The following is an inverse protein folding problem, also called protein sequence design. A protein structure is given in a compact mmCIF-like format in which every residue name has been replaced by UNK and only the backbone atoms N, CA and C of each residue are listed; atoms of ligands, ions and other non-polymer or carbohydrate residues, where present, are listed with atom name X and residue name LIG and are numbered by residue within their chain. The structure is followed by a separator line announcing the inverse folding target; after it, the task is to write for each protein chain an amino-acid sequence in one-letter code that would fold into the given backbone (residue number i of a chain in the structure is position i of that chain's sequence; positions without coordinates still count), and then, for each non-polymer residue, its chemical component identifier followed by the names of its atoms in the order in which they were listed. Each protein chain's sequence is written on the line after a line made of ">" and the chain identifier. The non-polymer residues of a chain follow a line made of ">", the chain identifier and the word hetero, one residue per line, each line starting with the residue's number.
data_IF_688053438570
#
_entry.id   IF_688053438570
#
_cell.length_a   1.000
_cell.length_b   1.000
_cell.length_c   1.000
_cell.angle_alpha   90.00
_cell.angle_beta   90.00
_cell.angle_gamma   90.00
#
_symmetry.space_group_name_H-M   'P 1'
#
loop_
_entity.id
_entity.type
_entity.pdbx_description
1 polymer ?
#
# COMPACT_ATOMS: atom_id res chain seq x y z
N UNK A 1 -28.62 30.89 -78.88
CA UNK A 1 -27.74 29.60 -78.44
C UNK A 1 -28.37 29.43 -76.82
N UNK A 2 -29.25 28.30 -76.51
CA UNK A 2 -29.51 27.69 -75.67
C UNK A 2 -29.26 26.79 -74.72
N UNK A 3 -28.22 26.86 -73.75
CA UNK A 3 -27.24 25.65 -72.86
C UNK A 3 -28.23 25.36 -71.96
N UNK A 4 -28.85 24.11 -72.03
CA UNK A 4 -29.67 23.40 -71.42
C UNK A 4 -29.02 22.33 -69.93
N UNK A 5 -29.24 22.86 -68.96
CA UNK A 5 -28.50 22.69 -67.92
C UNK A 5 -29.63 21.38 -67.12
N UNK A 6 -28.38 20.05 -67.33
CA UNK A 6 -29.31 19.38 -66.40
C UNK A 6 -28.70 18.67 -65.05
N UNK A 7 -29.76 19.09 -64.26
CA UNK A 7 -29.59 18.86 -62.83
C UNK A 7 -29.79 17.50 -62.52
N UNK A 8 -29.14 16.79 -62.64
CA UNK A 8 -28.88 15.59 -61.81
C UNK A 8 -29.15 15.57 -60.45
N UNK A 9 -30.64 15.18 -60.38
CA UNK A 9 -30.78 15.33 -58.44
C UNK A 9 -29.57 13.68 -58.14
N UNK A 10 -29.10 13.76 -57.15
CA UNK A 10 -28.47 12.77 -56.39
C UNK A 10 -29.87 12.38 -55.94
N UNK A 11 -30.40 11.36 -56.30
CA UNK A 11 -31.25 10.52 -55.17
C UNK A 11 -30.59 9.85 -54.44
N UNK A 12 -30.43 10.37 -52.54
CA UNK A 12 -30.24 10.35 -51.35
C UNK A 12 -31.26 9.29 -51.12
N UNK A 13 -30.88 8.07 -50.99
CA UNK A 13 -31.02 6.90 -50.28
C UNK A 13 -31.92 7.23 -48.96
N UNK A 14 -32.71 7.38 -48.58
CA UNK A 14 -33.02 7.39 -46.80
C UNK A 14 -32.58 6.05 -46.18
N UNK A 15 -31.79 5.99 -45.18
CA UNK A 15 -31.73 4.65 -44.01
C UNK A 15 -32.99 4.55 -43.76
N UNK A 16 -33.63 2.89 -43.59
CA UNK A 16 -34.77 2.53 -43.30
C UNK A 16 -35.00 2.63 -41.45
N UNK A 17 -36.09 2.38 -41.23
CA UNK A 17 -35.83 2.37 -39.50
C UNK A 17 -35.35 0.98 -38.91
N UNK A 18 -35.63 0.00 -39.99
CA UNK A 18 -35.26 -1.26 -39.47
C UNK A 18 -33.38 -1.68 -39.72
N UNK A 19 -32.97 -0.92 -40.72
CA UNK A 19 -31.74 -0.87 -40.91
C UNK A 19 -31.15 -0.22 -39.54
N UNK A 20 -31.52 1.00 -39.05
CA UNK A 20 -30.96 1.74 -37.97
C UNK A 20 -31.41 0.86 -36.85
N UNK A 21 -32.29 0.24 -36.46
CA UNK A 21 -32.23 -0.88 -35.68
C UNK A 21 -31.60 -1.70 -35.29
N UNK A 22 -31.31 -2.50 -36.51
CA UNK A 22 -30.33 -4.04 -36.52
C UNK A 22 -28.89 -3.10 -35.88
N UNK A 23 -28.37 -1.93 -36.71
CA UNK A 23 -26.94 -1.84 -36.55
C UNK A 23 -26.97 -0.92 -35.35
N UNK A 24 -27.80 -0.62 -34.19
CA UNK A 24 -27.81 -0.17 -32.89
C UNK A 24 -27.72 -1.58 -31.65
N UNK A 25 -28.86 -2.73 -32.41
CA UNK A 25 -28.60 -4.06 -31.75
C UNK A 25 -27.41 -4.67 -31.94
N UNK A 26 -26.64 -4.37 -33.21
CA UNK A 26 -25.45 -5.27 -33.25
C UNK A 26 -24.25 -4.22 -32.64
N UNK A 27 -24.24 -2.84 -32.46
CA UNK A 27 -23.58 -2.33 -31.63
C UNK A 27 -23.42 -2.64 -29.72
N UNK A 28 -25.45 -2.76 -29.52
CA UNK A 28 -25.47 -3.28 -28.48
C UNK A 28 -25.04 -3.95 -28.16
N UNK A 29 -24.65 -5.20 -28.60
CA UNK A 29 -24.52 -6.29 -28.26
C UNK A 29 -22.58 -6.69 -28.14
N UNK A 30 -21.98 -5.86 -29.45
CA UNK A 30 -20.97 -5.87 -29.19
C UNK A 30 -20.06 -5.05 -28.07
N UNK A 31 -20.72 -4.22 -27.49
CA UNK A 31 -20.19 -3.41 -26.53
C UNK A 31 -20.75 -4.12 -25.29
N UNK A 32 -21.55 -4.79 -25.08
CA UNK A 32 -22.16 -5.72 -23.67
C UNK A 32 -21.02 -6.97 -23.46
N UNK A 33 -20.32 -7.46 -24.81
CA UNK A 33 -19.57 -8.14 -24.78
C UNK A 33 -18.43 -7.50 -24.45
N UNK A 34 -17.44 -6.46 -24.85
CA UNK A 34 -16.37 -6.21 -25.12
C UNK A 34 -16.13 -5.23 -23.21
N UNK A 35 -17.32 -4.83 -23.07
CA UNK A 35 -16.97 -3.68 -21.57
C UNK A 35 -16.52 -4.36 -20.58
N UNK A 36 -17.29 -5.68 -20.19
CA UNK A 36 -16.15 -6.67 -19.11
C UNK A 36 -14.85 -6.91 -19.27
N UNK A 37 -14.93 -7.26 -20.42
CA UNK A 37 -13.37 -8.01 -21.46
C UNK A 37 -12.18 -6.54 -21.03
N UNK A 38 -12.63 -5.65 -21.24
CA UNK A 38 -11.78 -4.20 -21.33
C UNK A 38 -11.64 -3.52 -19.83
N UNK A 39 -12.86 -4.06 -18.83
CA UNK A 39 -12.28 -3.90 -17.55
C UNK A 39 -11.70 -4.64 -17.02
N UNK A 40 -11.30 -5.98 -17.01
CA UNK A 40 -10.38 -7.01 -16.70
C UNK A 40 -9.39 -7.87 -17.40
N UNK A 41 -9.29 -6.44 -18.15
CA UNK A 41 -7.67 -6.14 -19.03
C UNK A 41 -7.27 -4.95 -18.52
N UNK A 42 -8.05 -4.01 -18.07
CA UNK A 42 -7.42 -2.62 -17.35
C UNK A 42 -6.63 -3.39 -16.07
N UNK A 43 -7.53 -3.84 -15.02
CA UNK A 43 -7.65 -4.28 -13.61
C UNK A 43 -6.41 -5.03 -13.65
N UNK A 44 -5.98 -6.24 -14.49
CA UNK A 44 -4.90 -7.31 -14.91
C UNK A 44 -3.47 -5.66 -14.89
N UNK A 45 -3.78 -4.99 -16.09
CA UNK A 45 -2.42 -4.28 -16.24
C UNK A 45 -2.44 -3.50 -15.43
N UNK A 46 -3.22 -2.91 -14.21
CA UNK A 46 -2.83 -2.01 -13.09
C UNK A 46 -2.42 -2.98 -11.43
N UNK A 47 -3.04 -4.27 -11.85
CA UNK A 47 -2.45 -5.18 -11.05
C UNK A 47 -0.72 -5.84 -11.35
N UNK A 48 -0.61 -5.86 -12.97
CA UNK A 48 0.92 -5.34 -13.30
C UNK A 48 1.82 -4.76 -13.07
N UNK A 49 0.88 -3.93 -12.79
CA UNK A 49 1.95 -2.27 -12.13
C UNK A 49 2.25 -2.31 -10.88
N UNK A 50 1.15 -2.56 -10.09
CA UNK A 50 1.79 -2.51 -8.48
C UNK A 50 2.54 -4.01 -8.28
N UNK A 51 2.39 -4.99 -8.72
CA UNK A 51 3.44 -6.44 -8.97
C UNK A 51 4.87 -5.92 -9.06
N UNK A 52 5.20 -4.83 -10.26
CA UNK A 52 6.45 -4.43 -9.93
C UNK A 52 6.61 -3.42 -9.55
N UNK A 53 6.15 -2.39 -8.98
CA UNK A 53 6.24 -1.43 -7.45
C UNK A 53 6.51 -2.53 -6.73
N UNK A 54 6.05 -3.12 -6.08
CA UNK A 54 6.50 -3.79 -5.54
C UNK A 54 7.86 -4.95 -5.31
N UNK A 55 8.13 -5.10 -6.33
CA UNK A 55 9.33 -6.09 -6.82
C UNK A 55 10.46 -4.75 -6.84
N UNK A 56 10.28 -3.53 -6.93
CA UNK A 56 11.30 -2.45 -7.37
C UNK A 56 11.60 -2.24 -5.54
N UNK A 57 10.57 -1.87 -4.54
CA UNK A 57 10.82 -2.02 -3.68
C UNK A 57 11.58 -3.04 -2.32
N UNK A 58 10.94 -4.11 -3.14
CA UNK A 58 11.98 -5.50 -2.76
C UNK A 58 13.38 -5.04 -2.72
N UNK A 59 13.26 -4.89 -4.13
CA UNK A 59 14.75 -4.72 -4.86
C UNK A 59 15.77 -3.55 -4.32
N UNK A 60 14.99 -2.81 -3.82
CA UNK A 60 15.58 -0.92 -3.14
C UNK A 60 15.97 -1.39 -1.84
N UNK A 61 15.51 -2.60 -0.78
CA UNK A 61 15.33 -2.72 -0.05
C UNK A 61 16.87 -3.53 0.51
N UNK A 62 16.86 -5.10 -1.03
CA UNK A 62 17.82 -5.29 -0.76
C UNK A 62 19.49 -4.47 -1.33
N UNK A 63 19.48 -3.74 -2.05
CA UNK A 63 20.30 -2.80 -2.25
C UNK A 63 20.88 -2.37 -0.90
N UNK A 64 19.77 -1.36 -0.11
CA UNK A 64 20.18 -0.71 1.28
C UNK A 64 20.88 -2.16 2.06
N UNK A 65 20.63 -3.14 1.88
CA UNK A 65 20.81 -4.00 3.00
C UNK A 65 22.57 -4.33 1.89
N UNK A 66 22.66 -4.36 1.06
CA UNK A 66 23.93 -4.48 0.82
C UNK A 66 24.86 -3.18 1.03
N UNK A 67 24.67 -2.36 1.07
CA UNK A 67 24.91 -1.22 1.20
C UNK A 67 25.69 -1.05 2.63
N UNK A 68 24.26 -1.54 3.70
CA UNK A 68 24.45 -0.80 4.78
C UNK A 68 24.30 -1.81 5.96
N UNK A 69 24.76 -3.33 5.90
CA UNK A 69 24.66 -5.03 6.21
C UNK A 69 23.00 -5.39 6.80
N UNK A 70 22.02 -4.39 6.67
CA UNK A 70 21.17 -4.39 7.45
C UNK A 70 19.73 -4.16 6.17
N UNK A 71 18.71 -4.57 6.51
CA UNK A 71 17.47 -3.51 5.94
C UNK A 71 17.02 -2.32 6.65
N UNK A 72 16.34 -1.16 6.11
CA UNK A 72 16.00 -0.25 6.60
C UNK A 72 14.90 -0.14 7.90
N UNK A 73 15.42 0.22 8.57
CA UNK A 73 14.70 0.29 10.23
C UNK A 73 13.40 0.54 9.61
N UNK A 74 12.10 -0.32 10.45
CA UNK A 74 10.91 0.29 10.48
C UNK A 74 10.75 1.35 11.36
N UNK A 75 10.94 2.04 12.04
CA UNK A 75 11.51 2.99 12.57
C UNK A 75 12.29 3.73 13.07
N UNK A 76 12.88 4.81 13.22
CA UNK A 76 14.02 5.63 13.85
C UNK A 76 13.52 6.85 13.80
N UNK A 77 13.76 7.34 15.33
CA UNK A 77 13.23 8.19 16.75
C UNK A 77 14.62 9.30 16.39
N UNK A 78 15.44 9.40 15.54
CA UNK A 78 16.81 10.14 15.69
C UNK A 78 17.33 9.63 16.75
N UNK A 79 17.87 8.45 16.96
CA UNK A 79 18.98 7.95 18.28
C UNK A 79 18.36 7.50 19.69
N UNK A 80 16.77 8.42 19.76
CA UNK A 80 16.34 8.33 20.97
C UNK A 80 15.83 7.05 20.77
N UNK A 81 15.81 6.00 21.30
CA UNK A 81 14.84 4.25 21.06
C UNK A 81 13.26 5.07 21.79
N UNK A 82 12.83 5.70 22.89
CA UNK A 82 11.66 5.92 23.24
C UNK A 82 11.03 7.07 22.21
N UNK A 83 11.35 8.01 20.99
CA UNK A 83 10.69 8.54 19.81
C UNK A 83 10.00 7.29 19.12
N UNK A 84 9.21 6.89 19.33
CA UNK A 84 8.14 6.00 18.73
C UNK A 84 6.91 6.57 17.96
N UNK A 85 6.55 6.03 16.47
CA UNK A 85 5.18 6.34 16.44
C UNK A 85 4.97 7.58 14.78
N UNK A 86 4.25 8.63 16.05
CA UNK A 86 4.25 9.82 15.36
C UNK A 86 5.01 10.51 14.58
N UNK A 87 6.69 10.50 15.51
CA UNK A 87 7.42 11.46 15.01
C UNK A 87 8.89 11.17 14.58
N UNK A 88 8.76 9.43 14.34
CA UNK A 88 9.71 8.58 13.76
C UNK A 88 9.57 8.57 12.30
N UNK A 89 10.91 8.55 11.91
CA UNK A 89 10.68 8.26 10.74
C UNK A 89 10.39 6.73 10.07
N UNK A 90 10.06 6.50 8.87
CA UNK A 90 10.14 4.72 8.50
C UNK A 90 11.06 4.53 7.78
N UNK A 91 10.92 3.51 7.32
CA UNK A 91 11.56 2.87 6.31
C UNK A 91 11.76 3.51 4.86
N UNK A 92 10.79 4.31 4.45
CA UNK A 92 10.25 5.47 3.33
C UNK A 92 11.82 6.46 3.40
N UNK A 93 12.27 6.93 3.90
CA UNK A 93 13.07 7.93 4.00
C UNK A 93 14.14 7.70 3.19
N UNK A 94 14.83 5.91 4.13
CA UNK A 94 16.14 5.33 3.79
C UNK A 94 16.19 4.75 2.38
N UNK A 95 14.98 4.24 1.76
CA UNK A 95 14.90 3.56 0.18
C UNK A 95 14.90 4.75 -0.54
N UNK A 96 14.69 6.06 -0.84
CA UNK A 96 14.48 7.39 -1.50
C UNK A 96 15.85 6.84 -2.38
N UNK A 97 16.95 7.03 -2.28
CA UNK A 97 17.64 6.74 -2.84
C UNK A 97 18.08 5.46 -4.33
N UNK A 98 17.31 4.77 -3.71
CA UNK A 98 17.70 3.31 -4.13
C UNK A 98 16.48 2.77 -5.25
N UNK A 99 15.69 4.18 -5.15
CA UNK A 99 14.93 4.19 -6.17
C UNK A 99 14.67 5.52 -6.84
N UNK A 100 15.72 6.05 -6.93
CA UNK A 100 16.20 7.21 -8.08
C UNK A 100 15.30 8.62 -7.39
N UNK A 101 15.62 8.47 -6.05
CA UNK A 101 14.35 9.82 -5.51
C UNK A 101 15.30 10.47 -4.48
N UNK A 102 16.81 10.56 -5.35
CA UNK A 102 17.58 11.50 -4.44
C UNK A 102 17.44 12.80 -4.26
N UNK A 103 16.75 13.29 -5.00
CA UNK A 103 16.77 14.64 -5.12
C UNK A 103 15.11 15.12 -3.66
N UNK A 104 14.49 14.02 -3.24
CA UNK A 104 13.72 14.23 -2.25
C UNK A 104 14.59 13.56 -1.04
N UNK A 105 14.78 12.83 -0.78
CA UNK A 105 16.48 12.21 -0.25
C UNK A 105 17.27 13.29 0.73
N UNK A 106 17.69 14.32 -0.28
CA UNK A 106 18.90 15.37 0.43
C UNK A 106 17.87 16.83 1.08
N UNK A 107 16.27 16.60 0.74
CA UNK A 107 15.54 17.01 1.28
C UNK A 107 15.33 17.02 2.87
N UNK A 108 15.69 15.97 3.19
CA UNK A 108 15.07 15.23 4.63
C UNK A 108 16.59 15.16 5.92
N UNK A 109 16.26 15.16 6.64
CA UNK A 109 16.40 15.74 8.12
C UNK A 109 16.26 14.03 9.00
N UNK A 110 17.03 13.01 8.81
CA UNK A 110 16.64 12.41 9.98
C UNK A 110 17.39 12.59 11.39
N UNK A 111 18.67 13.43 11.69
CA UNK A 111 18.76 14.07 13.21
C UNK A 111 17.01 15.18 13.23
N UNK A 112 16.56 14.92 12.95
CA UNK A 112 15.03 15.74 13.36
C UNK A 112 13.90 14.83 13.43
N UNK A 113 12.65 15.36 13.82
CA UNK A 113 11.36 14.76 14.06
C UNK A 113 10.72 14.81 12.48
N UNK A 114 9.95 13.84 12.29
CA UNK A 114 9.55 14.11 10.91
C UNK A 114 8.24 14.82 10.49
N UNK A 115 7.56 15.26 12.12
CA UNK A 115 6.20 16.23 12.12
C UNK A 115 6.73 16.88 13.05
N UNK A 116 6.18 18.32 13.04
CA UNK A 116 6.74 19.47 13.84
C UNK A 116 6.81 20.74 12.71
N UNK A 117 7.71 22.09 13.54
CA UNK A 117 7.62 22.86 12.60
C UNK A 117 8.56 22.82 11.17
N UNK A 118 8.28 23.50 10.37
CA UNK A 118 7.59 23.39 8.79
C UNK A 118 9.75 22.76 8.38
N UNK A 119 10.24 23.49 9.16
CA UNK A 119 12.07 23.22 8.22
C UNK A 119 12.59 21.99 8.96
N UNK A 120 11.45 21.06 8.91
CA UNK A 120 11.87 19.73 9.49
C UNK A 120 12.07 18.73 9.08
N UNK A 121 11.81 18.63 7.64
CA UNK A 121 11.82 17.18 6.78
C UNK A 121 11.56 17.44 5.72
N UNK A 122 11.96 19.23 4.82
CA UNK A 122 11.71 19.54 3.65
C UNK A 122 9.73 19.03 2.91
N UNK A 123 9.94 19.75 1.72
CA UNK A 123 8.76 19.63 0.85
C UNK A 123 8.57 17.87 0.65
N UNK A 124 9.47 17.38 0.56
CA UNK A 124 9.50 15.45 0.21
C UNK A 124 8.42 15.26 1.30
N UNK A 125 8.23 15.13 2.12
CA UNK A 125 7.54 14.54 2.73
C UNK A 125 5.73 14.73 2.35
N UNK A 126 5.95 15.43 1.93
CA UNK A 126 4.41 16.17 1.05
C UNK A 126 4.11 15.71 -0.35
N UNK A 127 5.27 15.38 -0.82
CA UNK A 127 5.25 15.00 -2.19
C UNK A 127 4.53 13.38 -2.60
N UNK A 128 3.72 13.23 -3.62
CA UNK A 128 3.38 11.95 -3.57
C UNK A 128 4.58 11.28 -4.56
N UNK A 129 4.65 10.21 -4.50
CA UNK A 129 5.23 9.18 -5.23
C UNK A 129 4.64 8.31 -6.07
N UNK A 130 4.34 8.32 -7.14
CA UNK A 130 4.22 7.54 -8.01
C UNK A 130 4.27 6.05 -7.82
N UNK A 131 5.87 5.73 -7.92
CA UNK A 131 6.11 4.25 -7.17
C UNK A 131 5.84 3.72 -5.83
N UNK A 132 4.74 4.34 -5.33
CA UNK A 132 4.50 4.56 -3.90
C UNK A 132 2.81 3.98 -4.04
N UNK A 133 2.10 4.24 -5.11
CA UNK A 133 0.88 4.75 -5.17
C UNK A 133 0.17 3.34 -6.12
N UNK A 134 -0.90 2.56 -5.61
CA UNK A 134 -1.43 1.65 -6.39
C UNK A 134 -2.60 2.22 -7.55
N UNK A 135 -1.77 1.70 -8.70
CA UNK A 135 -2.99 2.33 -9.72
C UNK A 135 -3.93 2.02 -9.66
N UNK A 136 -4.63 0.70 -8.45
CA UNK A 136 -6.50 0.53 -8.70
C UNK A 136 -6.68 1.79 -6.90
N UNK A 137 -5.70 2.45 -6.30
CA UNK A 137 -6.67 3.18 -5.92
C UNK A 137 -6.86 4.45 -6.22
N UNK A 138 -7.69 5.07 -5.94
CA UNK A 138 -8.28 6.40 -6.91
C UNK A 138 -7.81 7.48 -5.85
N UNK A 139 -7.82 7.06 -4.64
CA UNK A 139 -7.16 8.13 -3.39
C UNK A 139 -5.36 8.73 -2.93
N UNK A 140 -5.67 9.93 -3.80
CA UNK A 140 -3.94 10.41 -3.87
C UNK A 140 -3.91 11.59 -2.49
N UNK A 141 -3.92 11.46 -1.63
CA UNK A 141 -4.10 12.53 -0.80
C UNK A 141 -2.52 12.92 -0.31
N UNK A 142 -2.36 14.08 -0.49
CA UNK A 142 -1.63 14.91 0.31
C UNK A 142 -1.97 16.10 1.27
N UNK A 143 -1.93 15.83 1.82
CA UNK A 143 -3.03 16.91 3.46
C UNK A 143 -2.44 18.34 3.45
N UNK A 144 -3.23 19.03 3.30
CA UNK A 144 -2.99 20.60 3.67
C UNK A 144 -3.35 21.05 4.57
N UNK A 145 -4.20 20.20 5.59
CA UNK A 145 -4.81 20.76 7.20
C UNK A 145 -4.22 21.99 7.89
N UNK A 146 -3.11 20.77 7.98
CA UNK A 146 -2.20 21.32 9.80
C UNK A 146 -0.39 21.14 8.90
N UNK A 147 0.06 22.67 8.74
CA UNK A 147 1.47 22.17 8.43
C UNK A 147 2.55 21.58 8.72
N UNK A 148 2.48 21.52 10.37
CA UNK A 148 3.18 20.50 10.85
C UNK A 148 3.03 19.21 10.82
N UNK A 149 1.73 18.65 10.26
CA UNK A 149 1.56 17.23 10.48
C UNK A 149 1.12 16.97 8.88
N UNK A 150 1.66 17.75 7.43
CA UNK A 150 1.11 17.02 6.45
C UNK A 150 2.19 16.25 5.87
N UNK A 151 1.31 15.20 5.49
CA UNK A 151 1.54 14.15 5.02
C UNK A 151 1.33 13.55 3.16
N UNK A 152 1.89 12.93 2.72
CA UNK A 152 1.45 12.47 1.44
C UNK A 152 1.24 10.84 1.55
N UNK A 153 -0.19 10.27 1.57
CA UNK A 153 -0.58 8.92 1.52
C UNK A 153 0.08 8.22 0.84
N UNK A 154 -0.13 6.69 0.84
CA UNK A 154 1.13 5.71 -0.31
C UNK A 154 0.20 4.57 0.44
N UNK A 155 0.18 3.35 -1.00
CA UNK A 155 -0.25 2.12 -0.44
C UNK A 155 0.37 0.88 -0.23
N UNK A 156 1.73 0.92 -0.76
CA UNK A 156 3.03 0.20 -0.41
C UNK A 156 3.40 0.36 1.02
N UNK A 157 3.76 -0.72 1.77
CA UNK A 157 3.88 -0.72 3.50
C UNK A 157 4.45 -1.56 3.60
N UNK A 158 5.49 -1.76 4.76
CA UNK A 158 6.11 -3.59 5.16
C UNK A 158 5.58 -3.90 6.17
N UNK A 159 5.85 -5.26 6.35
CA UNK A 159 5.38 -6.07 7.07
C UNK A 159 5.85 -6.08 8.40
N UNK A 160 5.18 -5.49 9.78
CA UNK A 160 6.19 -4.97 11.18
C UNK A 160 6.03 -6.49 11.96
N UNK A 161 5.08 -7.86 11.68
CA UNK A 161 4.72 -8.70 12.16
C UNK A 161 3.72 -9.16 11.74
N UNK A 162 3.13 -10.22 12.70
CA UNK A 162 1.80 -11.02 13.00
C UNK A 162 0.74 -10.59 13.94
N UNK A 163 0.84 -9.45 14.71
CA UNK A 163 0.24 -9.12 15.93
C UNK A 163 0.09 -7.46 15.66
N UNK A 164 0.40 -7.02 16.44
CA UNK A 164 0.28 -5.07 16.09
C UNK A 164 2.15 -4.61 15.85
N UNK A 165 1.88 -3.10 15.76
CA UNK A 165 3.57 -2.55 15.86
C UNK A 165 4.12 -2.32 16.87
N UNK A 166 4.05 -2.71 17.98
CA UNK A 166 4.16 -1.92 19.01
C UNK A 166 6.06 -2.31 19.29
N UNK A 167 6.30 -1.44 19.80
CA UNK A 167 8.15 -1.15 19.75
C UNK A 167 8.91 -0.73 20.88
N UNK A 168 8.57 -1.92 21.97
CA UNK A 168 9.43 -2.19 23.13
C UNK A 168 9.91 -3.00 23.00
N UNK A 169 10.39 -3.35 24.93
CA UNK A 169 11.52 -4.62 25.37
C UNK A 169 10.95 -5.48 25.29
N UNK A 170 9.50 -5.44 25.39
CA UNK A 170 8.65 -6.76 25.92
C UNK A 170 8.64 -7.79 24.43
N UNK A 171 8.61 -9.20 24.46
CA UNK A 171 8.72 -9.66 23.48
C UNK A 171 6.79 -9.64 22.50
N UNK A 172 6.68 -9.38 21.35
CA UNK A 172 5.63 -8.60 20.57
C UNK A 172 4.46 -8.52 21.57
N UNK A 173 3.90 -7.35 21.98
CA UNK A 173 3.03 -7.52 22.62
C UNK A 173 1.51 -8.57 22.25
N UNK A 174 0.98 -8.95 23.06
CA UNK A 174 -0.61 -9.35 22.90
C UNK A 174 -1.63 -8.59 22.05
N UNK A 175 -2.29 -9.09 21.04
CA UNK A 175 -3.70 -8.57 20.44
C UNK A 175 -4.46 -9.83 20.73
N UNK A 176 -5.42 -9.52 21.62
CA UNK A 176 -6.60 -10.46 21.76
C UNK A 176 -6.36 -12.12 22.43
N UNK A 177 -5.39 -12.65 23.37
CA UNK A 177 -4.85 -13.48 23.50
C UNK A 177 -3.40 -14.11 22.89
N UNK A 178 -3.66 -13.64 21.41
CA UNK A 178 -1.94 -13.78 20.48
C UNK A 178 -1.09 -12.87 20.86
N UNK A 179 0.14 -13.60 21.86
CA UNK A 179 1.66 -13.29 21.25
C UNK A 179 2.29 -13.30 20.31
N UNK A 180 2.57 -12.30 19.69
CA UNK A 180 3.49 -12.20 18.24
C UNK A 180 4.76 -12.26 18.21
N UNK A 181 5.28 -12.25 17.05
CA UNK A 181 6.73 -12.94 16.11
C UNK A 181 6.58 -11.42 15.56
N UNK A 182 7.76 -11.00 15.73
CA UNK A 182 8.47 -9.68 14.63
C UNK A 182 8.25 -10.16 13.40
N UNK A 183 8.26 -9.15 12.58
CA UNK A 183 8.51 -9.29 10.73
C UNK A 183 9.81 -8.97 10.52
N UNK A 184 10.23 -8.52 9.34
CA UNK A 184 11.29 -8.28 8.68
C UNK A 184 11.67 -6.72 9.56
N UNK A 185 10.45 -5.84 9.41
CA UNK A 185 11.07 -4.17 9.70
C UNK A 185 10.50 -4.42 11.30
N UNK A 186 11.71 -3.96 11.62
CA UNK A 186 11.16 -4.04 13.44
C UNK A 186 11.54 -1.89 13.82
N UNK A 187 10.59 -1.68 14.38
CA UNK A 187 10.84 -0.64 15.14
C UNK A 187 12.00 -0.66 16.17
N UNK A 188 13.22 -0.31 16.19
CA UNK A 188 14.14 -0.11 17.09
C UNK A 188 15.78 -1.43 16.19
N UNK A 189 15.29 -2.08 15.62
CA UNK A 189 16.57 -3.06 15.25
C UNK A 189 16.82 -2.90 13.92
N UNK A 190 18.11 -3.03 13.34
CA UNK A 190 17.83 -3.39 11.96
C UNK A 190 18.63 -4.41 11.49
N UNK A 191 16.83 -5.28 11.14
CA UNK A 191 17.24 -6.75 10.90
C UNK A 191 18.19 -6.99 9.79
N UNK A 192 18.76 -7.84 9.75
CA UNK A 192 19.73 -8.25 8.36
C UNK A 192 18.42 -9.80 7.55
N UNK A 193 19.11 -10.24 6.86
CA UNK A 193 18.40 -11.02 5.67
C UNK A 193 18.54 -11.89 6.72
N UNK A 194 19.63 -12.30 7.58
CA UNK A 194 19.96 -13.57 8.46
C UNK A 194 19.32 -13.95 8.90
N UNK A 195 18.19 -12.45 9.92
CA UNK A 195 17.35 -12.93 11.06
C UNK A 195 16.13 -13.55 10.44
N UNK A 196 16.09 -14.16 9.14
CA UNK A 196 14.67 -14.77 8.28
C UNK A 196 15.51 -15.81 8.43
N UNK A 197 15.00 -16.62 9.75
CA UNK A 197 15.73 -18.28 10.18
C UNK A 197 14.28 -18.82 9.41
N UNK A 198 12.86 -18.62 8.91
CA UNK A 198 12.30 -19.19 8.71
C UNK A 198 12.28 -18.83 7.24
N UNK A 199 13.15 -18.54 6.41
CA UNK A 199 13.57 -18.52 4.99
C UNK A 199 12.97 -17.22 4.57
N UNK A 200 13.75 -16.85 3.51
CA UNK A 200 12.96 -15.80 2.63
C UNK A 200 12.30 -15.61 1.51
N UNK A 201 11.84 -16.59 1.22
CA UNK A 201 10.51 -16.83 0.48
C UNK A 201 9.51 -17.41 0.52
N UNK A 202 9.60 -16.99 2.83
CA UNK A 202 8.56 -17.56 2.91
C UNK A 202 8.20 -16.58 4.69
N UNK A 203 8.39 -15.80 4.12
CA UNK A 203 8.75 -13.99 5.48
C UNK A 203 8.26 -12.66 4.25
N UNK A 204 7.28 -12.38 4.57
CA UNK A 204 6.86 -10.81 4.28
C UNK A 204 7.66 -9.83 4.13
N UNK A 205 7.67 -9.15 3.11
CA UNK A 205 8.56 -7.71 2.86
C UNK A 205 7.71 -6.71 2.85
N UNK A 206 6.84 -6.93 2.02
CA UNK A 206 6.33 -5.70 1.71
C UNK A 206 4.62 -6.20 1.33
N UNK A 207 3.78 -5.33 1.18
CA UNK A 207 2.75 -5.75 0.74
C UNK A 207 1.95 -4.15 0.50
N UNK A 208 0.53 -3.95 0.09
CA UNK A 208 -0.24 -2.88 0.11
C UNK A 208 -1.17 -2.92 1.13
N UNK A 209 -1.70 -1.60 1.46
CA UNK A 209 -2.79 -1.03 2.14
C UNK A 209 -3.69 0.22 1.29
N UNK A 210 -5.21 0.21 1.31
CA UNK A 210 -5.50 1.10 0.98
C UNK A 210 -5.48 2.68 1.84
N UNK A 211 -5.49 3.67 1.18
CA UNK A 211 -5.56 4.79 1.87
C UNK A 211 -6.88 5.60 2.19
N UNK A 212 -7.05 6.15 3.52
CA UNK A 212 -8.56 6.81 3.47
C UNK A 212 -8.80 7.39 2.42
N UNK A 213 -10.48 7.76 2.49
CA UNK A 213 -11.26 8.81 1.35
C UNK A 213 -11.10 10.02 1.40
N UNK A 214 -10.33 10.77 2.46
CA UNK A 214 -10.54 11.88 2.96
C UNK A 214 -9.29 12.44 3.69
N UNK A 215 -8.95 13.48 3.38
CA UNK A 215 -7.71 14.03 3.93
C UNK A 215 -8.03 13.92 5.85
N UNK A 216 -6.68 14.76 6.47
CA UNK A 216 -7.17 15.11 8.10
C UNK A 216 -7.84 14.13 8.55
N UNK A 217 -7.56 12.66 8.60
CA UNK A 217 -7.68 11.12 9.11
C UNK A 217 -7.15 11.45 10.72
N UNK A 218 -6.04 12.21 10.93
CA UNK A 218 -5.20 11.91 11.88
C UNK A 218 -4.78 10.41 12.45
N UNK A 219 -5.26 9.74 11.86
CA UNK A 219 -4.73 8.48 11.36
C UNK A 219 -3.20 7.40 11.06
N UNK A 220 -3.49 7.23 11.46
CA UNK A 220 -1.80 6.30 10.57
C UNK A 220 -1.91 5.90 9.43
N UNK A 221 -2.87 5.46 9.02
CA UNK A 221 -3.24 4.27 7.68
C UNK A 221 -2.50 5.61 6.38
N UNK A 222 -1.66 4.94 5.82
CA UNK A 222 -1.26 4.94 4.76
C UNK A 222 -0.05 6.60 5.03
N UNK A 223 0.32 7.00 5.84
CA UNK A 223 1.23 7.85 6.02
C UNK A 223 2.66 6.83 6.11
N UNK A 224 2.97 6.80 4.97
CA UNK A 224 4.47 6.02 4.89
C UNK A 224 5.43 6.72 4.76
N UNK A 225 5.77 7.78 5.36
CA UNK A 225 7.24 8.40 5.84
C UNK A 225 7.25 8.20 7.26
N UNK A 226 6.27 8.34 8.31
CA UNK A 226 5.80 7.99 9.51
C UNK A 226 6.34 6.78 9.79
N UNK A 227 6.85 6.09 10.79
CA UNK A 227 7.36 5.13 10.58
C UNK A 227 6.18 3.46 11.13
N UNK A 228 4.98 4.24 11.81
CA UNK A 228 3.93 3.55 12.61
C UNK A 228 2.74 3.61 11.46
N UNK A 229 2.81 4.71 10.23
CA UNK A 229 1.80 3.92 9.10
C UNK A 229 2.37 3.80 8.31
N UNK A 230 3.32 3.43 8.42
CA UNK A 230 4.25 2.95 7.13
C UNK A 230 4.15 1.18 7.04
N UNK A 231 3.53 0.68 7.72
CA UNK A 231 3.15 -0.89 7.81
C UNK A 231 1.76 -1.69 8.03
N UNK A 232 1.61 -2.76 7.85
CA UNK A 232 0.83 -3.62 8.19
C UNK A 232 1.28 -4.80 8.75
N UNK A 233 0.42 -5.84 9.82
CA UNK A 233 0.54 -6.70 10.08
C UNK A 233 -0.23 -8.15 9.35
N UNK A 234 0.06 -9.54 9.27
CA UNK A 234 -0.58 -10.65 9.05
C UNK A 234 -1.34 -11.29 10.48
N UNK A 235 -1.99 -10.53 11.38
CA UNK A 235 -2.82 -10.48 12.50
C UNK A 235 -4.40 -10.93 11.88
N UNK A 236 -4.77 -10.68 10.87
CA UNK A 236 -6.17 -10.41 10.47
C UNK A 236 -5.87 -10.53 8.39
N UNK A 237 -6.46 -11.14 7.66
CA UNK A 237 -6.12 -11.71 6.77
C UNK A 237 -6.11 -10.97 5.53
N UNK A 238 -5.81 -11.24 4.02
CA UNK A 238 -5.83 -9.56 3.29
C UNK A 238 -7.23 -9.66 3.24
N UNK A 239 -7.70 -8.02 2.81
CA UNK A 239 -9.01 -7.69 2.72
C UNK A 239 -10.42 -8.16 3.98
N UNK A 240 -9.38 -8.38 5.27
CA UNK A 240 -10.54 -8.92 6.48
C UNK A 240 -11.64 -7.76 6.28
N UNK A 241 -12.78 -8.45 6.25
CA UNK A 241 -13.78 -8.19 6.86
C UNK A 241 -14.10 -8.03 8.37
N UNK A 242 -13.00 -7.67 8.86
CA UNK A 242 -12.48 -7.69 10.53
C UNK A 242 -12.06 -6.04 10.10
N UNK A 243 -12.21 -5.31 11.42
CA UNK A 243 -11.47 -3.79 11.52
C UNK A 243 -10.29 -3.62 11.53
N UNK A 244 -9.77 -2.94 11.15
CA UNK A 244 -8.01 -2.74 11.27
C UNK A 244 -8.03 -1.58 13.15
N UNK A 245 -7.05 -1.85 13.68
CA UNK A 245 -7.34 -1.47 14.95
C UNK A 245 -6.07 0.05 15.04
N UNK A 246 -6.55 0.80 14.86
CA UNK A 246 -5.90 2.44 14.78
C UNK A 246 -5.89 3.12 15.99
N UNK A 247 -4.63 4.16 15.97
CA UNK A 247 -4.22 4.86 17.39
C UNK A 247 -5.72 6.03 16.76
N UNK A 248 -6.24 6.46 16.07
CA UNK A 248 -7.12 6.96 15.78
C UNK A 248 -7.85 6.29 14.67
N UNK A 249 -9.52 6.28 14.61
CA UNK A 249 -10.16 5.42 13.46
C UNK A 249 -11.26 6.71 13.35
N UNK A 250 -11.44 7.40 11.93
CA UNK A 250 -12.56 8.09 11.28
C UNK A 250 -13.12 7.18 10.39
N UNK A 251 -14.74 7.65 10.60
CA UNK A 251 -15.87 6.97 9.98
C UNK A 251 -16.12 6.80 8.38
N UNK A 252 -14.08 7.64 8.35
CA UNK A 252 -14.31 8.21 6.54
C UNK A 252 -13.92 7.00 5.90
N UNK A 253 -13.09 5.86 6.24
CA UNK A 253 -12.14 5.14 5.54
C UNK A 253 -13.04 4.35 4.73
N UNK A 254 -14.23 4.87 3.89
CA UNK A 254 -14.38 4.56 2.50
C UNK A 254 -15.51 3.36 2.31
N UNK A 255 -16.72 3.14 1.86
CA UNK A 255 -18.17 2.01 2.07
C UNK A 255 -17.98 0.57 1.19
N UNK A 256 -16.94 0.37 0.35
CA UNK A 256 -17.71 -0.51 -0.66
C UNK A 256 -16.03 -1.55 -0.67
N UNK A 257 -14.63 -1.14 0.04
CA UNK A 257 -13.85 -1.56 0.83
C UNK A 257 -13.62 -2.10 1.75
N UNK A 258 -14.75 -0.86 2.85
CA UNK A 258 -14.37 -0.86 4.14
C UNK A 258 -13.44 -1.34 4.83
N UNK A 259 -12.06 -0.26 4.96
CA UNK A 259 -10.99 -0.39 6.01
C UNK A 259 -12.37 0.71 7.13
N UNK A 260 -13.29 -0.49 8.04
CA UNK A 260 -13.70 -0.51 8.89
C UNK A 260 -12.27 -0.13 10.03
N UNK A 261 -12.44 0.77 10.85
CA UNK A 261 -11.44 0.80 12.02
C UNK A 261 -11.97 0.75 13.15
N UNK A 262 -11.39 -0.03 14.28
CA UNK A 262 -11.43 0.54 15.61
C UNK A 262 -10.77 0.98 16.37
N UNK A 263 -10.82 2.37 16.96
CA UNK A 263 -9.73 3.04 18.09
C UNK A 263 -9.22 2.54 18.93
N UNK A 264 -8.24 1.93 19.16
CA UNK A 264 -7.15 1.39 20.73
C UNK A 264 -6.99 3.11 21.36
N UNK A 265 -6.09 3.05 22.37
CA UNK A 265 -5.86 3.94 23.06
C UNK A 265 -5.39 4.88 21.84
N UNK A 266 -6.01 6.04 22.29
CA UNK A 266 -5.54 7.73 22.03
C UNK A 266 -3.35 7.81 21.80
N UNK A 267 -3.16 7.87 20.73
CA UNK A 267 -1.66 8.20 20.63
C UNK A 267 -0.73 7.07 20.68
N UNK A 268 -1.34 5.71 20.53
CA UNK A 268 -0.46 4.64 20.98
C UNK A 268 -0.26 3.67 19.47
N UNK A 269 0.58 4.63 18.70
CA UNK A 269 1.00 4.41 17.22
C UNK A 269 1.22 2.84 17.37
N UNK A 270 1.68 2.08 17.81
CA UNK A 270 2.44 1.10 18.31
C UNK A 270 1.38 0.18 17.97
N UNK A 271 0.14 0.04 19.04
CA UNK A 271 -0.59 -0.64 19.36
C UNK A 271 -1.65 -1.12 17.41
N UNK A 272 -1.08 -0.46 17.11
CA UNK A 272 -1.79 -0.45 15.52
C UNK A 272 -1.59 -1.60 14.55
N UNK A 273 -2.91 -2.28 14.59
CA UNK A 273 -3.29 -3.62 13.74
C UNK A 273 -4.03 -3.29 12.09
N UNK A 274 -3.19 -3.39 11.38
CA UNK A 274 -4.04 -3.22 9.89
C UNK A 274 -3.64 -4.20 9.15
N UNK A 275 -4.57 -4.86 8.33
CA UNK A 275 -4.61 -5.76 7.23
C UNK A 275 -3.67 -5.39 6.14
N UNK A 276 -3.34 -6.27 5.30
CA UNK A 276 -3.15 -6.31 4.09
C UNK A 276 -4.43 -6.21 3.14
N UNK A 277 -4.64 -4.89 2.46
CA UNK A 277 -5.60 -4.83 1.52
C UNK A 277 -5.58 -3.67 0.36
N UNK A 278 -6.09 -4.18 -0.62
CA UNK A 278 -6.16 -3.92 -1.78
C UNK A 278 -7.58 -3.77 -2.73
N UNK A 279 -7.70 -2.95 -3.64
CA UNK A 279 -8.68 -3.00 -4.26
C UNK A 279 -8.64 -3.44 -5.74
N UNK A 280 -8.03 -4.84 -5.69
CA UNK A 280 -8.04 -5.79 -6.62
C UNK A 280 -9.03 -7.15 -6.10
N UNK A 281 -9.15 -7.35 -7.10
CA UNK A 281 -10.32 -8.83 -6.48
C UNK A 281 -9.44 -10.15 -6.10
N UNK A 282 -10.04 -10.37 -5.19
CA UNK A 282 -9.80 -11.48 -4.48
C UNK A 282 -8.83 -11.56 -3.15
N UNK A 283 -8.16 -10.55 -3.38
CA UNK A 283 -7.02 -10.50 -2.76
C UNK A 283 -5.57 -9.54 -2.88
N UNK A 284 -4.34 -9.63 -2.07
CA UNK A 284 -3.89 -8.71 -2.42
C UNK A 284 -2.23 -9.08 -3.25
N UNK A 285 -1.35 -8.04 -3.37
CA UNK A 285 -0.23 -8.88 -3.90
C UNK A 285 0.98 -8.27 -2.53
N UNK A 286 1.73 -9.38 -2.23
CA UNK A 286 3.45 -8.71 -1.35
C UNK A 286 3.94 -9.73 -2.25
N UNK A 287 5.49 -8.53 -1.64
CA UNK A 287 6.26 -9.13 -1.87
C UNK A 287 7.32 -9.79 -0.44
N UNK A 288 7.75 -10.71 -0.93
CA UNK A 288 8.94 -11.66 -0.10
C UNK A 288 10.01 -11.02 0.45
N UNK A 289 10.73 -11.73 1.77
CA UNK A 289 12.28 -11.50 1.76
C UNK A 289 13.13 -11.54 0.98
N UNK A 290 12.42 -12.39 0.11
CA UNK A 290 13.70 -12.98 -1.36
C UNK A 290 13.46 -12.64 -2.73
N UNK A 291 12.60 -11.02 -2.63
CA UNK A 291 11.76 -9.72 -3.24
C UNK A 291 10.99 -10.69 -4.42
N UNK A 292 10.62 -12.25 -4.68
CA UNK A 292 9.79 -12.44 -5.24
C UNK A 292 8.08 -11.79 -4.82
N UNK A 293 7.50 -11.53 -5.78
CA UNK A 293 6.27 -11.15 -5.79
C UNK A 293 5.26 -11.92 -5.75
N UNK A 294 4.03 -12.38 -4.79
CA UNK A 294 3.54 -13.25 -4.98
C UNK A 294 1.37 -12.58 -5.07
N UNK A 295 0.58 -13.00 -5.38
CA UNK A 295 -0.79 -12.61 -5.09
C UNK A 295 -1.21 -13.78 -4.24
N UNK A 296 -1.98 -13.24 -2.87
CA UNK A 296 -2.44 -13.91 -1.81
C UNK A 296 -3.80 -13.86 -2.20
N UNK A 297 -4.50 -14.95 -1.77
CA UNK A 297 -5.85 -14.46 -1.91
C UNK A 297 -6.49 -13.96 -0.12
N UNK A 298 -7.61 -13.50 -0.16
CA UNK A 298 -8.61 -13.03 1.13
C UNK A 298 -8.90 -14.24 1.80
N UNK A 299 -9.04 -15.11 0.77
CA UNK A 299 -9.55 -16.50 1.48
C UNK A 299 -8.74 -17.56 1.94
N UNK A 300 -7.02 -16.99 2.21
CA UNK A 300 -5.84 -17.81 2.46
C UNK A 300 -6.40 -18.06 4.17
N UNK A 301 -6.44 -19.41 4.36
CA UNK A 301 -6.16 -19.67 5.78
C UNK A 301 -5.17 -18.98 7.04
N UNK A 302 -5.76 -18.54 8.01
CA UNK A 302 -5.25 -17.31 8.94
C UNK A 302 -4.01 -18.11 9.48
N UNK A 303 -3.67 -19.08 10.07
CA UNK A 303 -2.18 -19.64 10.63
C UNK A 303 -1.05 -19.38 9.66
N UNK A 304 -1.13 -20.11 8.55
CA UNK A 304 -0.67 -19.69 7.25
C UNK A 304 0.10 -18.49 6.98
N UNK A 305 -1.08 -17.81 7.08
CA UNK A 305 -0.77 -16.17 6.60
C UNK A 305 -0.38 -15.31 7.58
N UNK A 306 -0.03 -15.75 9.19
CA UNK A 306 0.27 -14.79 10.49
C UNK A 306 1.66 -15.52 9.99
N UNK A 307 1.95 -16.81 9.96
CA UNK A 307 3.73 -17.07 10.07
C UNK A 307 4.04 -16.74 8.99
N UNK A 308 3.54 -16.48 7.53
CA UNK A 308 4.18 -15.48 6.74
C UNK A 308 4.69 -14.13 7.36
N UNK A 309 4.22 -13.68 8.26
CA UNK A 309 4.53 -12.17 8.91
C UNK A 309 5.42 -12.38 9.78
N UNK A 310 6.02 -13.56 10.49
CA UNK A 310 7.03 -13.89 11.70
C UNK A 310 8.33 -13.93 10.68
N UNK A 311 9.04 -13.67 10.98
CA UNK A 311 10.68 -13.36 10.50
C UNK A 311 11.01 -15.14 11.17
N UNK A 312 10.79 -15.31 12.48
CA UNK A 312 11.73 -16.30 13.20
C UNK A 312 10.98 -17.21 14.24
N UNK A 313 9.38 -17.35 13.86
CA UNK A 313 8.45 -18.33 14.67
C UNK A 313 8.84 -19.85 14.30
N UNK A 314 9.32 -20.53 13.16
CA UNK A 314 9.89 -21.72 13.31
C UNK A 314 8.59 -22.40 12.64
N UNK A 315 7.90 -21.98 12.16
CA UNK A 315 6.71 -23.22 11.63
C UNK A 315 6.88 -23.64 10.24
N UNK A 316 5.95 -24.62 10.10
CA UNK A 316 6.04 -24.62 8.45
C UNK A 316 5.00 -24.44 7.79
N UNK A 317 5.58 -23.19 6.98
CA UNK A 317 3.94 -22.49 5.87
C UNK A 317 3.59 -23.47 4.88
N UNK A 318 2.44 -24.06 5.30
CA UNK A 318 1.64 -24.45 3.91
C UNK A 318 1.49 -23.90 2.69
N UNK A 319 0.67 -24.19 1.49
CA UNK A 319 0.19 -23.82 0.93
C UNK A 319 -0.83 -22.47 0.54
N UNK A 320 -0.35 -21.13 -0.02
CA UNK A 320 -1.23 -20.01 0.40
C UNK A 320 -0.94 -18.95 -0.60
#
# INVERSE_FOLDING_TARGET
>A
MLVSQIDCRRSRSGFTLVELLVVIAIIGVLIALLLPAVQQAREAARRMQCTNQQKQLALASHNFHDTYGNLPPGSYGNGNPHNYGRDSWSWYGFILPFIEQNAMYEQLNFEEKINGNATRGGAARKQLLDAMLCPSDDTKIQEEGVTSWQNALHNYVVCYGDANFNSGLAPWNEVDGYAGTAGMFVPERKAGLKDCTDGLSNTLLFSEIITPAAENTWGSLGRTQVAMGAGFTTYLTPNANANDRLNRCHTNLGSNLGAKCTQHSDWDWGANVVAARSWHPGGVNVALTDGSVRFVSETVALNPWRSLGARSDGKVIGEY
#
